data_IF_297630912291
#
_entry.id   IF_297630912291
#
_cell.length_a   1.000
_cell.length_b   1.000
_cell.length_c   1.000
_cell.angle_alpha   90.00
_cell.angle_beta   90.00
_cell.angle_gamma   90.00
#
_symmetry.space_group_name_H-M   'P 1'
#
loop_
_entity.id
_entity.type
_entity.pdbx_description
1 polymer ?
#
# COMPACT_ATOMS: atom_id res chain seq x y z
N UNK A 1 -11.75 -12.15 3.90
CA UNK A 1 -12.08 -10.49 3.40
C UNK A 1 -10.73 -9.70 4.10
N UNK A 2 -10.15 -9.16 2.73
CA UNK A 2 -9.24 -8.10 3.41
C UNK A 2 -9.58 -6.78 2.51
N UNK A 3 -9.50 -5.80 2.86
CA UNK A 3 -9.60 -4.61 1.87
C UNK A 3 -8.20 -3.49 2.68
N UNK A 4 -7.81 -3.33 1.42
CA UNK A 4 -6.71 -2.39 1.97
C UNK A 4 -6.60 -1.28 0.60
N UNK A 5 -6.67 -0.18 1.10
CA UNK A 5 -6.69 1.26 0.46
C UNK A 5 -5.25 1.81 0.34
N UNK A 6 -5.08 1.94 -0.50
CA UNK A 6 -3.68 2.57 -1.01
C UNK A 6 -3.88 4.03 -1.59
N UNK A 7 -3.78 4.84 -0.85
CA UNK A 7 -3.50 6.20 -1.90
C UNK A 7 -2.62 6.22 -3.37
N UNK A 8 -2.77 7.38 -4.58
CA UNK A 8 -2.49 7.56 -5.89
C UNK A 8 -1.40 8.88 -6.13
N UNK A 9 -1.12 9.04 -6.77
CA UNK A 9 -0.03 10.13 -7.50
C UNK A 9 0.11 11.02 -6.58
N UNK A 10 -1.66 11.48 -6.90
CA UNK A 10 -2.50 12.96 -6.44
C UNK A 10 -3.61 12.83 -5.87
N UNK A 11 -3.91 11.55 -5.11
CA UNK A 11 -4.91 11.24 -4.29
C UNK A 11 -4.57 10.09 -3.07
N UNK A 12 -3.61 10.79 -1.83
CA UNK A 12 -2.86 10.26 -1.08
C UNK A 12 -3.43 9.87 0.42
N UNK A 13 -4.09 11.35 0.77
CA UNK A 13 -4.89 10.94 2.39
C UNK A 13 -6.09 10.37 2.18
N UNK A 14 -5.53 8.87 3.04
CA UNK A 14 -6.94 7.79 2.94
C UNK A 14 -7.67 8.46 4.56
N UNK A 15 -8.98 8.36 4.94
CA UNK A 15 -9.44 8.97 6.09
C UNK A 15 -10.64 7.90 5.96
N UNK A 16 -10.60 6.42 6.79
CA UNK A 16 -10.93 5.86 7.52
C UNK A 16 -12.11 6.56 8.20
N UNK A 17 -13.31 6.15 7.40
CA UNK A 17 -14.84 6.84 8.30
C UNK A 17 -15.56 5.32 8.84
N UNK A 18 -14.61 3.83 9.09
CA UNK A 18 -15.55 2.96 9.27
C UNK A 18 -14.54 2.26 11.37
N UNK A 19 -15.50 2.37 11.97
CA UNK A 19 -15.07 1.52 13.27
C UNK A 19 -15.24 0.09 13.41
N UNK A 20 -13.94 -0.25 14.34
CA UNK A 20 -13.81 -1.48 14.57
C UNK A 20 -15.40 -1.84 15.26
N UNK A 21 -16.22 -3.38 14.97
CA UNK A 21 -17.13 -3.74 15.18
C UNK A 21 -18.25 -3.18 14.60
N UNK A 22 -18.06 -2.22 13.66
CA UNK A 22 -19.35 -1.58 13.36
C UNK A 22 -20.00 -2.56 11.73
N UNK A 23 -21.22 -2.84 11.94
CA UNK A 23 -22.15 -3.21 11.17
C UNK A 23 -22.16 -2.04 9.49
N UNK A 24 -21.63 -3.39 8.63
CA UNK A 24 -21.73 -1.88 7.00
C UNK A 24 -22.72 -2.48 6.61
N UNK A 25 -23.61 -2.11 5.55
CA UNK A 25 -24.39 -2.96 4.33
C UNK A 25 -23.54 -2.82 3.30
N UNK A 26 -24.11 -3.76 2.36
CA UNK A 26 -23.50 -3.63 1.06
C UNK A 26 -23.63 -2.51 0.24
N UNK A 27 -22.97 -1.60 -0.51
CA UNK A 27 -22.82 -0.38 -0.82
C UNK A 27 -22.45 0.91 -0.23
N UNK A 28 -22.01 0.52 1.58
CA UNK A 28 -21.67 1.40 2.26
C UNK A 28 -19.93 1.97 2.20
N UNK A 29 -20.12 3.03 2.48
CA UNK A 29 -19.12 4.10 2.59
C UNK A 29 -17.69 3.64 3.77
N UNK A 30 -16.72 3.03 3.28
CA UNK A 30 -15.80 2.20 4.16
C UNK A 30 -14.72 3.71 4.45
N UNK A 31 -14.24 4.48 3.41
CA UNK A 31 -12.93 5.37 3.86
C UNK A 31 -13.64 6.70 2.85
N UNK A 32 -12.25 7.51 2.75
CA UNK A 32 -12.52 8.69 1.33
C UNK A 32 -10.59 9.19 1.30
N UNK A 33 -10.29 9.21 0.00
CA UNK A 33 -9.54 9.52 -0.58
C UNK A 33 -9.37 11.21 -0.61
N UNK A 34 -8.51 11.81 -0.41
CA UNK A 34 -7.77 13.11 -0.37
C UNK A 34 -6.26 13.15 -1.28
N UNK A 35 -6.67 14.41 -2.36
CA UNK A 35 -5.79 14.66 -3.37
C UNK A 35 -3.99 15.03 -3.01
N UNK A 36 -3.20 14.34 -3.35
CA UNK A 36 -2.19 14.17 -2.53
C UNK A 36 -1.13 12.77 -3.72
N UNK A 37 0.61 12.19 -3.91
CA UNK A 37 1.29 11.41 -4.03
C UNK A 37 0.72 9.73 -4.17
N UNK A 38 1.59 9.19 -4.94
CA UNK A 38 1.12 7.26 -5.31
C UNK A 38 1.86 6.45 -4.19
N UNK A 39 1.10 5.37 -3.79
CA UNK A 39 1.11 4.41 -2.96
C UNK A 39 0.99 3.33 -3.70
N UNK A 40 1.59 1.96 -3.49
CA UNK A 40 1.52 0.82 -4.23
C UNK A 40 1.18 -0.11 -2.91
N UNK A 41 0.82 -1.11 -2.04
CA UNK A 41 0.65 -1.70 -1.53
C UNK A 41 1.00 -3.49 -1.93
N UNK A 42 1.72 -4.12 -1.47
CA UNK A 42 1.57 -6.06 -2.13
C UNK A 42 1.65 -6.45 -0.71
N UNK A 43 0.46 -7.11 -0.44
CA UNK A 43 -0.07 -7.94 0.53
C UNK A 43 0.28 -9.46 0.68
N UNK A 44 0.89 -10.09 0.95
CA UNK A 44 1.32 -11.52 1.42
C UNK A 44 0.39 -12.43 2.50
N UNK A 45 0.21 -13.27 1.98
CA UNK A 45 -0.57 -14.64 3.03
C UNK A 45 1.07 -14.70 4.20
N UNK A 46 0.14 -14.96 5.17
CA UNK A 46 1.42 -15.82 6.04
C UNK A 46 1.98 -16.81 5.63
N UNK A 47 3.57 -16.55 5.98
CA UNK A 47 4.21 -17.67 5.86
C UNK A 47 4.74 -17.71 4.06
N UNK A 48 4.77 -16.67 3.49
CA UNK A 48 5.36 -16.22 2.50
C UNK A 48 5.98 -15.39 2.90
N UNK A 49 7.72 -15.93 2.35
CA UNK A 49 8.99 -14.88 2.77
C UNK A 49 9.43 -14.39 1.42
N UNK A 50 9.09 -13.24 1.80
CA UNK A 50 10.13 -11.88 0.45
C UNK A 50 11.04 -11.61 0.76
N UNK A 51 12.12 -11.82 -0.20
CA UNK A 51 13.35 -10.44 -0.14
C UNK A 51 13.35 -9.85 -1.00
N UNK A 52 13.42 -8.51 -0.25
CA UNK A 52 13.29 -7.22 -0.96
C UNK A 52 15.01 -6.92 -1.66
N UNK A 53 14.65 -6.59 -3.05
CA UNK A 53 16.20 -5.79 -3.58
C UNK A 53 15.73 -4.42 -3.80
N UNK A 54 16.69 -3.74 -2.49
CA UNK A 54 16.81 -2.48 -2.68
C UNK A 54 17.58 -1.52 -3.37
N UNK A 55 18.42 -2.65 -3.99
CA UNK A 55 19.35 -1.62 -5.30
C UNK A 55 20.15 -1.08 -4.60
N UNK A 56 20.41 -1.55 -3.39
CA UNK A 56 21.62 -0.77 -2.64
C UNK A 56 20.94 -0.05 -1.56
N UNK A 57 19.82 0.92 -1.84
CA UNK A 57 19.58 1.68 -0.57
C UNK A 57 18.87 1.40 0.37
N UNK A 58 18.32 1.81 1.35
CA UNK A 58 17.93 1.98 3.01
C UNK A 58 16.33 3.35 2.58
N UNK A 59 15.79 2.18 2.61
CA UNK A 59 13.66 2.98 2.63
C UNK A 59 13.70 4.25 3.35
N UNK A 60 14.48 5.54 2.71
CA UNK A 60 14.85 6.50 3.75
C UNK A 60 14.11 7.99 2.70
N UNK A 61 13.64 9.05 3.56
CA UNK A 61 13.33 10.49 2.59
C UNK A 61 14.25 10.33 1.35
N UNK A 62 15.90 10.07 1.46
CA UNK A 62 16.63 10.03 0.68
C UNK A 62 16.98 8.99 -0.31
N UNK A 63 16.07 8.36 0.03
CA UNK A 63 16.06 7.53 -1.38
C UNK A 63 16.03 7.83 -2.90
N UNK A 64 16.45 7.05 -3.87
CA UNK A 64 16.33 6.96 -5.19
C UNK A 64 15.37 6.40 -6.05
N UNK A 65 14.67 6.66 -7.01
CA UNK A 65 13.96 6.35 -7.93
C UNK A 65 14.31 4.68 -8.55
N UNK A 66 13.77 3.47 -8.02
CA UNK A 66 14.06 2.26 -8.93
C UNK A 66 13.49 2.41 -9.90
N UNK A 67 14.51 1.70 -10.94
CA UNK A 67 13.74 1.61 -12.35
C UNK A 67 12.48 0.96 -12.94
N UNK A 68 11.44 1.51 -13.59
CA UNK A 68 10.50 0.55 -13.80
C UNK A 68 11.34 -0.74 -14.65
N UNK A 69 10.31 -1.39 -14.40
CA UNK A 69 10.98 -3.19 -15.08
C UNK A 69 11.76 -3.58 -13.89
N UNK A 70 13.02 -2.83 -13.06
CA UNK A 70 13.43 -3.36 -11.64
C UNK A 70 12.89 -4.24 -11.03
N UNK A 71 13.33 -5.46 -10.88
CA UNK A 71 13.27 -6.86 -9.77
C UNK A 71 13.07 -5.52 -8.21
N UNK A 72 11.91 -5.66 -8.09
CA UNK A 72 11.90 -5.01 -6.37
C UNK A 72 11.95 -6.30 -5.51
N UNK A 73 11.65 -6.92 -5.30
CA UNK A 73 11.53 -8.43 -4.24
C UNK A 73 11.46 -10.04 -5.46
N UNK A 74 11.82 -11.30 -4.79
CA UNK A 74 11.86 -12.33 -5.27
C UNK A 74 11.05 -13.08 -3.59
N UNK A 75 9.54 -14.30 -3.92
CA UNK A 75 9.31 -15.01 -2.84
C UNK A 75 10.54 -15.97 -2.92
N UNK A 76 10.58 -16.42 -1.66
CA UNK A 76 11.49 -17.79 -1.14
C UNK A 76 10.91 -18.76 -0.33
#
# INVERSE_FOLDING_TARGET
>A
MCFVAVGMAEVSGNEITVKVGQHINKDGQLDIFHFGGSTHVLLFRPGVNVKFNLHGQEPSLGSHNIKVHDEIARVE
#
